data_IF_595548363338
#
_entry.id   IF_595548363338
#
_cell.length_a   1.000
_cell.length_b   1.000
_cell.length_c   1.000
_cell.angle_alpha   90.00
_cell.angle_beta   90.00
_cell.angle_gamma   90.00
#
_symmetry.space_group_name_H-M   'P 1'
#
loop_
_entity.id
_entity.type
_entity.pdbx_description
1 polymer ?
#
# COMPACT_ATOMS: atom_id res chain seq x y z
N UNK A 1 40.33 12.47 -26.68
CA UNK A 1 39.19 12.05 -27.78
C UNK A 1 38.90 11.69 -29.35
N UNK A 2 38.43 10.86 -28.95
CA UNK A 2 38.20 10.36 -30.32
C UNK A 2 38.09 11.47 -31.75
N UNK A 3 38.52 10.79 -32.71
CA UNK A 3 38.88 11.54 -33.87
C UNK A 3 37.23 11.72 -34.67
N UNK A 4 36.59 12.63 -35.17
CA UNK A 4 35.06 12.54 -35.77
C UNK A 4 35.20 11.06 -36.94
N UNK A 5 36.10 11.14 -37.31
CA UNK A 5 36.62 9.98 -38.36
C UNK A 5 36.29 8.49 -37.54
N UNK A 6 36.16 8.43 -36.17
CA UNK A 6 36.15 7.27 -35.64
C UNK A 6 34.95 7.00 -35.40
N UNK A 7 34.59 7.66 -34.77
CA UNK A 7 33.04 7.72 -34.37
C UNK A 7 31.81 7.89 -35.85
N UNK A 8 32.55 7.78 -36.87
CA UNK A 8 31.80 7.55 -37.89
C UNK A 8 31.56 6.13 -38.44
N UNK A 9 32.63 5.72 -38.25
CA UNK A 9 32.97 4.42 -38.58
C UNK A 9 32.47 3.57 -37.73
N UNK A 10 32.48 4.00 -36.02
CA UNK A 10 31.83 3.32 -35.32
C UNK A 10 30.10 3.25 -35.58
N UNK A 11 29.55 4.26 -35.98
CA UNK A 11 28.60 4.55 -36.25
C UNK A 11 27.48 3.39 -37.37
N UNK A 12 28.71 3.51 -38.37
CA UNK A 12 27.95 2.79 -39.68
C UNK A 12 28.09 1.27 -39.31
N UNK A 13 29.71 0.53 -38.64
CA UNK A 13 29.51 -0.57 -38.29
C UNK A 13 28.24 -1.10 -36.98
N UNK A 14 28.00 -0.39 -36.34
CA UNK A 14 26.55 -0.29 -35.38
C UNK A 14 25.61 -0.67 -36.28
N UNK A 15 24.85 0.36 -37.69
CA UNK A 15 24.13 0.40 -38.21
C UNK A 15 24.15 -1.44 -38.72
N UNK A 16 25.46 -1.29 -39.67
CA UNK A 16 25.04 -2.75 -40.14
C UNK A 16 24.87 -3.92 -39.14
N UNK A 17 25.45 -3.96 -37.80
CA UNK A 17 25.35 -4.63 -37.09
C UNK A 17 23.95 -4.87 -36.29
N UNK A 18 22.79 -3.97 -36.67
CA UNK A 18 21.25 -3.69 -36.13
C UNK A 18 20.58 -4.25 -37.57
N UNK A 19 21.24 -4.09 -38.43
CA UNK A 19 20.54 -4.39 -39.74
C UNK A 19 20.65 -6.27 -40.13
N UNK A 20 21.59 -6.90 -39.38
CA UNK A 20 22.04 -8.23 -39.53
C UNK A 20 21.79 -8.57 -38.38
N UNK A 21 20.90 -8.30 -37.29
CA UNK A 21 20.40 -8.62 -35.96
C UNK A 21 18.90 -8.69 -36.37
N UNK A 22 18.30 -7.59 -37.24
CA UNK A 22 16.84 -7.57 -37.08
C UNK A 22 16.58 -8.69 -38.39
N UNK A 23 17.44 -9.27 -39.01
CA UNK A 23 17.44 -10.04 -40.57
C UNK A 23 17.56 -11.87 -39.78
N UNK A 24 18.23 -11.68 -39.17
CA UNK A 24 18.18 -13.06 -38.18
C UNK A 24 17.24 -13.02 -37.34
N UNK A 25 16.50 -12.01 -36.56
CA UNK A 25 15.32 -11.94 -35.86
C UNK A 25 13.87 -12.73 -36.56
N UNK A 26 13.85 -11.71 -38.03
CA UNK A 26 12.96 -12.19 -38.83
C UNK A 26 13.18 -13.41 -39.58
N UNK A 27 14.21 -13.97 -39.89
CA UNK A 27 14.54 -15.43 -40.22
C UNK A 27 14.26 -16.52 -39.39
N UNK A 28 14.35 -16.04 -38.00
CA UNK A 28 13.51 -16.56 -36.82
C UNK A 28 12.47 -17.05 -36.42
N UNK A 29 11.26 -16.19 -37.08
CA UNK A 29 10.16 -15.67 -37.05
C UNK A 29 9.70 -14.91 -35.84
N UNK A 30 10.93 -14.28 -34.85
CA UNK A 30 10.99 -13.65 -33.75
C UNK A 30 10.62 -11.83 -33.95
N UNK A 31 9.80 -11.65 -33.44
CA UNK A 31 9.60 -9.85 -33.13
C UNK A 31 10.89 -8.90 -33.25
N UNK A 32 10.76 -7.71 -33.76
CA UNK A 32 12.32 -7.25 -33.72
C UNK A 32 12.10 -6.62 -32.55
N UNK A 33 11.66 -6.61 -31.36
CA UNK A 33 11.95 -6.43 -29.95
C UNK A 33 12.09 -7.53 -29.01
N UNK A 34 12.35 -8.33 -29.73
CA UNK A 34 12.80 -10.34 -29.03
C UNK A 34 13.90 -9.87 -27.97
N UNK A 35 14.93 -9.14 -28.19
CA UNK A 35 16.46 -9.27 -27.22
C UNK A 35 15.81 -7.57 -26.55
N UNK A 36 14.99 -7.06 -26.93
CA UNK A 36 15.08 -5.40 -26.18
C UNK A 36 14.57 -6.01 -24.38
N UNK A 37 14.69 -5.59 -23.77
CA UNK A 37 14.59 -6.24 -22.07
C UNK A 37 12.94 -5.02 -21.96
N UNK A 38 12.59 -6.20 -21.47
CA UNK A 38 10.54 -5.66 -21.17
C UNK A 38 10.79 -5.64 -19.43
N UNK A 39 10.53 -3.88 -19.59
CA UNK A 39 10.01 -3.61 -18.40
C UNK A 39 8.88 -3.32 -18.10
N UNK A 40 8.74 -3.87 -16.33
CA UNK A 40 6.97 -4.16 -15.84
C UNK A 40 7.01 -2.12 -15.68
N UNK A 41 7.99 -1.58 -15.03
CA UNK A 41 7.94 -0.51 -15.11
C UNK A 41 8.67 0.67 -16.46
N UNK A 42 8.26 0.79 -17.37
CA UNK A 42 8.26 2.13 -18.15
C UNK A 42 9.35 3.34 -17.31
N UNK A 43 8.94 3.94 -16.41
CA UNK A 43 9.45 5.01 -15.93
C UNK A 43 11.25 4.79 -15.50
N UNK A 44 11.09 3.67 -14.57
CA UNK A 44 12.54 3.74 -14.32
C UNK A 44 13.12 2.37 -14.29
N UNK A 45 12.70 1.76 -15.69
CA UNK A 45 13.13 0.22 -16.11
C UNK A 45 13.46 -0.67 -15.18
N UNK A 46 12.49 -0.75 -14.04
CA UNK A 46 13.05 -1.94 -13.36
C UNK A 46 13.96 -1.37 -12.08
N UNK A 47 15.05 -0.48 -12.11
CA UNK A 47 15.88 -0.52 -10.95
C UNK A 47 14.71 0.53 -9.52
N UNK A 48 13.63 0.76 -10.01
CA UNK A 48 13.03 1.53 -8.76
C UNK A 48 13.11 3.04 -8.03
N UNK A 49 14.54 3.25 -9.16
CA UNK A 49 14.89 4.76 -8.49
C UNK A 49 14.43 5.90 -10.24
N UNK A 50 14.32 7.02 -9.90
CA UNK A 50 13.92 8.31 -11.13
C UNK A 50 14.32 9.32 -10.60
N UNK A 51 15.55 9.58 -10.88
CA UNK A 51 16.11 10.98 -10.38
C UNK A 51 16.74 10.78 -9.17
N UNK A 52 17.25 10.11 -8.46
CA UNK A 52 17.56 9.67 -7.48
C UNK A 52 16.69 9.84 -6.23
N UNK A 53 15.16 9.47 -6.81
CA UNK A 53 14.40 9.63 -6.22
C UNK A 53 13.21 8.10 -6.09
N UNK A 54 12.52 7.34 -5.06
CA UNK A 54 11.99 5.97 -5.42
C UNK A 54 10.63 6.61 -6.02
N UNK A 55 11.20 5.82 -7.33
CA UNK A 55 9.70 5.40 -8.31
C UNK A 55 8.60 5.24 -7.48
N UNK A 56 7.31 5.77 -7.92
CA UNK A 56 6.08 4.98 -7.96
C UNK A 56 5.58 4.00 -8.10
N UNK A 57 6.00 2.93 -8.72
CA UNK A 57 5.61 1.55 -8.97
C UNK A 57 6.55 0.82 -7.58
N UNK A 58 7.63 1.64 -6.76
CA UNK A 58 8.34 0.55 -5.70
C UNK A 58 6.70 0.76 -4.45
N UNK A 59 6.17 1.76 -4.40
CA UNK A 59 5.26 2.83 -3.25
C UNK A 59 3.57 1.63 -3.67
N UNK A 60 3.56 1.50 -5.25
CA UNK A 60 2.80 0.79 -5.24
C UNK A 60 2.68 -0.89 -4.86
N UNK A 61 4.03 -1.34 -5.23
CA UNK A 61 4.72 -2.77 -4.26
C UNK A 61 4.34 -2.80 -2.96
N UNK A 62 5.09 -1.90 -2.32
CA UNK A 62 5.17 -1.87 -0.74
C UNK A 62 3.14 -1.74 -0.35
N UNK A 63 2.59 -0.98 -1.04
CA UNK A 63 1.21 -0.94 -0.30
C UNK A 63 0.41 -2.27 -0.61
N UNK A 64 0.52 -2.93 -1.94
CA UNK A 64 0.14 -4.34 -2.36
C UNK A 64 0.75 -5.19 -0.90
N UNK A 65 2.14 -5.08 -1.01
CA UNK A 65 2.35 -6.35 0.48
C UNK A 65 1.65 -5.62 2.07
N UNK A 66 1.77 -4.75 2.30
CA UNK A 66 1.50 -4.19 3.89
C UNK A 66 -0.32 -4.36 3.53
N UNK A 67 -1.18 -4.43 2.29
CA UNK A 67 -2.32 -4.68 2.40
C UNK A 67 -2.67 -5.77 2.37
N UNK A 68 -1.62 -7.31 1.91
CA UNK A 68 -1.77 -8.44 1.81
C UNK A 68 -1.51 -8.65 3.67
N UNK A 69 -0.13 -7.94 4.00
CA UNK A 69 -0.14 -8.30 5.73
C UNK A 69 -0.91 -8.36 6.64
N UNK A 70 -1.80 -7.05 6.43
CA UNK A 70 -3.12 -6.37 7.02
C UNK A 70 -4.52 -8.12 7.19
N UNK A 71 -4.55 -8.22 5.80
CA UNK A 71 -5.54 -9.04 5.71
C UNK A 71 -5.21 -10.70 5.81
N UNK A 72 -3.56 -10.87 6.30
CA UNK A 72 -3.11 -12.07 6.84
C UNK A 72 -3.33 -12.45 8.60
N UNK A 73 -3.09 -11.18 9.02
CA UNK A 73 -3.29 -10.84 10.17
C UNK A 73 -4.89 -10.82 10.56
N UNK A 74 -5.63 -10.46 10.09
CA UNK A 74 -7.29 -10.33 10.04
C UNK A 74 -8.03 -11.16 9.87
N UNK A 75 -9.31 -12.09 10.28
CA UNK A 75 -10.28 -12.72 9.90
C UNK A 75 -11.37 -11.84 8.86
N UNK A 76 -10.82 -10.40 8.78
CA UNK A 76 -11.98 -9.63 8.04
C UNK A 76 -10.38 -9.35 6.72
N UNK A 77 -10.89 -8.91 5.48
CA UNK A 77 -10.37 -8.27 4.60
C UNK A 77 -10.38 -6.78 4.55
N UNK A 78 -9.36 -5.93 3.95
CA UNK A 78 -9.47 -4.61 3.97
C UNK A 78 -10.75 -4.15 3.86
N UNK A 79 -11.52 -3.28 4.46
CA UNK A 79 -12.75 -3.43 4.69
C UNK A 79 -12.63 -1.31 3.67
N UNK A 80 -14.06 -1.57 3.22
CA UNK A 80 -14.48 -0.04 2.74
C UNK A 80 -15.61 0.40 3.46
N UNK A 81 -16.16 1.57 3.79
CA UNK A 81 -16.92 2.29 4.58
C UNK A 81 -18.18 1.87 3.24
N UNK A 82 -17.69 1.63 2.17
CA UNK A 82 -18.70 1.37 1.03
C UNK A 82 -19.81 -0.47 1.34
N UNK A 83 -19.39 -0.82 2.00
CA UNK A 83 -19.45 -1.94 2.40
C UNK A 83 -20.30 -1.78 3.70
N UNK A 84 -20.04 -0.76 4.40
CA UNK A 84 -20.80 -0.87 6.06
C UNK A 84 -22.10 0.00 6.16
N UNK A 85 -23.15 -1.23 5.49
CA UNK A 85 -24.43 -0.54 5.59
C UNK A 85 -25.46 0.16 6.83
N UNK A 86 -25.57 0.81 6.49
CA UNK A 86 -26.70 1.56 8.00
C UNK A 86 -27.59 0.15 8.16
N UNK A 87 -28.39 -0.29 7.13
CA UNK A 87 -29.49 -1.28 7.24
C UNK A 87 -29.65 -2.39 8.63
N UNK A 88 -28.15 -2.35 8.56
CA UNK A 88 -27.45 -2.80 9.73
C UNK A 88 -28.07 -2.78 11.70
N UNK A 89 -28.04 -1.58 11.52
CA UNK A 89 -28.21 -0.87 12.90
C UNK A 89 -29.82 -0.26 12.31
N UNK A 90 -30.55 -0.48 13.87
CA UNK A 90 -31.94 -0.28 13.85
C UNK A 90 -32.22 1.22 13.73
N UNK A 91 -33.79 1.10 13.30
CA UNK A 91 -34.40 2.06 13.22
C UNK A 91 -34.80 2.60 14.43
N UNK A 92 -34.93 2.79 15.30
CA UNK A 92 -35.13 2.82 16.56
C UNK A 92 -34.92 4.18 17.43
N UNK A 93 -35.16 4.65 18.26
CA UNK A 93 -34.67 6.35 19.09
C UNK A 93 -34.42 5.43 20.34
N UNK A 94 -32.85 5.50 20.76
CA UNK A 94 -32.17 4.83 22.13
C UNK A 94 -33.00 5.66 23.50
N UNK A 95 -33.93 4.64 24.18
CA UNK A 95 -34.38 5.72 25.21
C UNK A 95 -33.12 6.07 26.50
N UNK A 96 -32.24 6.26 25.75
CA UNK A 96 -30.73 6.77 26.69
C UNK A 96 -30.18 7.39 26.16
N UNK A 97 -30.52 7.84 24.81
CA UNK A 97 -29.44 9.26 24.07
C UNK A 97 -30.54 10.02 23.65
N UNK A 98 -31.63 9.72 23.44
CA UNK A 98 -32.77 10.14 22.59
C UNK A 98 -32.32 10.62 21.79
N UNK A 99 -31.73 9.62 20.73
CA UNK A 99 -31.12 9.74 19.58
C UNK A 99 -31.32 8.52 18.48
N UNK A 100 -31.75 8.51 17.18
CA UNK A 100 -32.44 7.71 16.18
C UNK A 100 -30.76 7.11 15.69
N UNK A 101 -30.67 5.76 16.29
CA UNK A 101 -29.49 4.70 16.31
C UNK A 101 -28.87 4.92 14.90
N UNK A 102 -29.79 4.69 13.49
CA UNK A 102 -29.20 4.91 12.44
C UNK A 102 -28.59 5.68 12.11
N UNK A 103 -29.23 7.00 12.04
CA UNK A 103 -28.93 7.94 12.43
C UNK A 103 -28.08 8.60 12.75
N UNK A 104 -27.53 8.28 13.83
CA UNK A 104 -26.34 8.59 14.58
C UNK A 104 -24.72 7.75 14.32
N UNK A 105 -25.58 6.48 13.86
CA UNK A 105 -24.45 5.71 13.19
C UNK A 105 -23.71 5.70 11.89
N UNK A 106 -24.78 6.54 11.18
CA UNK A 106 -24.42 7.09 9.59
C UNK A 106 -23.89 8.57 10.13
N UNK A 107 -23.83 9.54 10.80
CA UNK A 107 -22.81 10.18 11.19
C UNK A 107 -21.24 10.16 11.72
N UNK A 108 -21.70 8.96 12.77
CA UNK A 108 -20.45 8.16 12.92
C UNK A 108 -19.36 8.09 11.83
N UNK A 109 -20.33 7.10 10.92
CA UNK A 109 -19.42 6.58 9.62
C UNK A 109 -18.92 7.64 8.64
N UNK A 110 -19.77 8.67 8.28
CA UNK A 110 -18.98 10.14 7.46
C UNK A 110 -17.98 10.88 8.16
N UNK A 111 -18.10 10.42 9.58
CA UNK A 111 -17.26 11.30 10.64
C UNK A 111 -15.69 10.21 10.12
N UNK A 112 -15.73 9.33 10.09
CA UNK A 112 -14.73 8.37 10.14
C UNK A 112 -13.99 8.52 9.02
N UNK A 113 -14.95 8.77 7.98
CA UNK A 113 -14.24 8.39 6.73
C UNK A 113 -13.57 10.23 6.46
N UNK A 114 -14.18 10.83 6.77
CA UNK A 114 -13.40 12.34 6.76
C UNK A 114 -12.33 12.44 7.57
N UNK A 115 -12.41 11.68 8.17
CA UNK A 115 -10.93 11.45 9.16
C UNK A 115 -9.96 11.18 8.31
N UNK A 116 -10.03 9.50 7.86
CA UNK A 116 -9.30 9.01 7.49
C UNK A 116 -8.96 9.88 5.51
N UNK A 117 -9.92 9.97 5.31
CA UNK A 117 -9.85 11.53 4.09
C UNK A 117 -8.91 12.13 4.05
N UNK A 118 -9.12 13.22 5.23
CA UNK A 118 -7.94 14.21 5.83
C UNK A 118 -6.90 13.98 6.33
N UNK A 119 -6.44 12.56 6.51
CA UNK A 119 -5.45 11.74 7.58
C UNK A 119 -3.69 12.61 7.31
N UNK A 120 -3.70 13.06 8.07
CA UNK A 120 -1.94 13.79 8.33
C UNK A 120 -1.37 13.42 9.22
N UNK A 121 -0.01 12.70 9.47
CA UNK A 121 0.27 12.52 10.65
C UNK A 121 0.53 13.62 11.86
N UNK A 122 0.86 14.58 11.36
CA UNK A 122 1.32 16.01 12.12
C UNK A 122 -0.13 16.63 12.65
N UNK A 123 -1.08 16.18 12.02
CA UNK A 123 -2.64 17.44 12.59
C UNK A 123 -3.95 16.09 13.18
N UNK A 124 -3.53 15.11 13.06
CA UNK A 124 -4.30 13.83 13.64
C UNK A 124 -4.20 13.26 14.71
N UNK A 125 -5.73 13.64 15.84
CA UNK A 125 -5.56 13.40 17.19
C UNK A 125 -5.59 11.51 17.05
N UNK A 126 -5.06 10.59 17.90
CA UNK A 126 -5.64 8.97 18.65
C UNK A 126 -7.11 9.25 18.31
N UNK A 127 -7.56 8.08 17.40
CA UNK A 127 -8.82 7.35 17.40
C UNK A 127 -8.89 6.28 18.61
N UNK A 128 -9.97 6.55 19.06
CA UNK A 128 -10.63 5.44 20.13
C UNK A 128 -12.18 4.46 19.40
N UNK A 129 -12.41 3.80 19.48
CA UNK A 129 -13.63 3.17 19.18
C UNK A 129 -13.67 2.08 20.55
N UNK A 130 -15.13 2.46 21.08
CA UNK A 130 -15.42 1.67 21.62
C UNK A 130 -16.99 1.44 21.97
N UNK A 131 -17.36 0.29 22.34
CA UNK A 131 -18.26 -0.06 22.10
C UNK A 131 -18.86 -1.88 22.42
N UNK A 132 -20.01 -2.01 22.05
CA UNK A 132 -20.15 -3.63 22.35
C UNK A 132 -19.81 -4.57 21.17
N UNK A 133 -19.77 -5.76 21.03
CA UNK A 133 -18.68 -6.66 19.96
C UNK A 133 -20.00 -6.53 19.26
N UNK A 134 -19.39 -6.59 17.93
CA UNK A 134 -20.48 -6.63 16.59
C UNK A 134 -20.78 -5.41 15.77
N UNK A 135 -20.60 -4.36 16.61
CA UNK A 135 -20.99 -3.22 16.26
C UNK A 135 -20.32 -2.42 14.97
N UNK A 136 -19.27 -3.27 14.25
CA UNK A 136 -18.31 -2.61 13.62
C UNK A 136 -16.78 -2.24 13.43
N UNK A 137 -16.96 -2.28 14.70
CA UNK A 137 -15.50 -1.10 15.24
C UNK A 137 -14.43 -1.64 14.56
N UNK A 138 -13.93 -3.00 14.40
CA UNK A 138 -12.79 -3.31 13.48
C UNK A 138 -12.72 -3.43 11.92
N UNK A 139 -13.73 -3.18 11.56
CA UNK A 139 -14.24 -2.88 9.95
C UNK A 139 -14.05 -1.48 10.16
N UNK A 140 -14.67 -0.52 10.62
CA UNK A 140 -14.18 1.07 10.58
C UNK A 140 -13.06 1.11 10.75
N UNK A 141 -12.16 0.33 11.52
CA UNK A 141 -10.56 0.89 11.66
C UNK A 141 -10.15 0.12 10.51
N UNK A 142 -10.50 -1.13 9.86
CA UNK A 142 -9.92 -1.53 8.43
C UNK A 142 -10.17 -0.46 7.52
N UNK A 143 -11.14 -0.39 7.72
CA UNK A 143 -11.90 0.91 6.08
C UNK A 143 -11.10 1.77 6.09
N UNK A 144 -10.45 2.50 7.49
CA UNK A 144 -9.88 3.78 8.23
C UNK A 144 -8.12 3.51 7.28
N UNK A 145 -7.66 2.17 7.56
CA UNK A 145 -6.45 1.88 6.81
C UNK A 145 -6.22 1.27 5.53
N UNK A 146 -7.37 1.20 5.01
CA UNK A 146 -7.54 1.21 3.73
C UNK A 146 -7.34 2.43 2.92
N UNK A 147 -8.10 3.27 3.37
CA UNK A 147 -7.78 4.56 2.74
C UNK A 147 -6.65 5.56 3.12
N UNK A 148 -5.90 5.09 4.43
CA UNK A 148 -4.52 5.66 4.82
C UNK A 148 -3.09 4.96 3.69
N UNK A 149 -3.37 3.82 3.95
CA UNK A 149 -2.88 3.13 2.84
C UNK A 149 -2.72 3.63 1.40
N UNK A 150 -3.80 3.65 0.76
CA UNK A 150 -4.57 4.77 -0.53
C UNK A 150 -3.81 6.14 -0.36
N UNK A 151 -3.41 7.11 0.52
CA UNK A 151 -2.62 8.27 0.81
C UNK A 151 -0.88 7.87 0.49
N UNK A 152 -0.69 6.70 0.91
CA UNK A 152 0.86 6.52 0.70
C UNK A 152 1.05 6.22 2.17
N UNK A 153 0.69 6.23 3.51
CA UNK A 153 1.13 6.39 4.49
C UNK A 153 0.91 4.63 4.46
N UNK A 154 1.92 4.25 5.73
CA UNK A 154 2.43 3.00 6.30
C UNK A 154 1.32 2.71 7.10
N UNK A 155 0.70 1.55 7.30
CA UNK A 155 -0.10 1.11 8.48
C UNK A 155 -0.16 -0.22 9.01
N UNK A 156 0.22 -0.30 10.26
CA UNK A 156 0.54 -1.29 11.34
C UNK A 156 -0.72 -1.70 12.22
N UNK A 157 -1.65 -2.69 11.46
CA UNK A 157 -2.46 -3.72 12.59
C UNK A 157 -1.60 -4.91 13.04
N UNK A 158 -2.16 -4.57 14.14
CA UNK A 158 -1.89 -6.04 15.43
C UNK A 158 -3.39 -5.93 16.44
N UNK A 159 -3.85 -7.05 16.84
CA UNK A 159 -3.95 -7.35 17.87
C UNK A 159 -3.47 -6.89 19.34
N UNK A 160 -3.55 -6.65 20.07
CA UNK A 160 -3.19 -6.45 21.65
C UNK A 160 -2.31 -7.52 22.16
N UNK A 161 -3.34 -9.11 22.16
CA UNK A 161 -2.18 -10.14 22.40
C UNK A 161 -1.34 -10.19 21.61
N UNK A 162 -1.29 -10.39 20.15
CA UNK A 162 -0.17 -11.02 19.42
C UNK A 162 1.31 -9.70 19.01
N UNK A 163 0.71 -8.18 20.04
CA UNK A 163 1.41 -6.97 20.40
C UNK A 163 2.28 -7.40 21.71
N UNK A 164 1.94 -7.66 22.45
CA UNK A 164 2.18 -8.00 23.66
C UNK A 164 2.89 -9.61 24.00
N UNK A 165 2.53 -10.38 23.07
CA UNK A 165 3.19 -11.79 22.97
C UNK A 165 4.50 -11.60 22.32
N UNK A 166 4.79 -10.89 21.62
CA UNK A 166 5.50 -10.22 20.56
C UNK A 166 6.81 -9.44 21.39
N UNK A 167 6.03 -8.32 22.19
CA UNK A 167 7.06 -7.66 23.34
C UNK A 167 7.37 -8.35 24.61
N UNK A 168 6.72 -9.67 24.41
CA UNK A 168 7.42 -10.69 25.85
C UNK A 168 8.43 -11.57 25.33
N UNK A 169 8.24 -12.15 24.07
CA UNK A 169 9.08 -12.58 23.31
C UNK A 169 10.74 -12.06 23.27
N UNK A 170 10.57 -11.02 22.60
CA UNK A 170 11.45 -9.84 22.28
C UNK A 170 12.59 -9.62 23.80
N UNK A 171 12.06 -9.27 24.92
CA UNK A 171 12.38 -9.68 26.09
C UNK A 171 13.70 -10.45 26.43
N UNK A 172 13.25 -11.38 25.96
CA UNK A 172 14.05 -12.93 26.16
C UNK A 172 15.06 -12.67 24.90
N UNK A 173 14.98 -11.90 24.19
CA UNK A 173 15.51 -11.95 22.54
C UNK A 173 16.72 -11.08 22.12
N UNK A 174 18.34 -11.60 22.11
CA UNK A 174 19.01 -10.53 21.68
C UNK A 174 18.71 -9.38 20.39
N UNK A 175 18.25 -10.31 19.38
CA UNK A 175 18.38 -9.89 18.15
C UNK A 175 17.52 -8.42 18.10
N UNK A 176 16.87 -8.11 18.87
CA UNK A 176 16.28 -6.37 18.98
C UNK A 176 14.83 -6.43 18.29
N UNK A 177 14.53 -7.17 17.80
CA UNK A 177 13.30 -6.99 17.02
C UNK A 177 11.97 -6.58 17.60
N UNK A 178 12.49 -6.13 19.06
CA UNK A 178 11.03 -5.31 19.61
C UNK A 178 11.06 -3.84 19.46
N UNK A 179 12.71 -3.76 19.56
CA UNK A 179 12.92 -1.83 19.53
C UNK A 179 12.10 -1.75 18.33
N UNK A 180 12.49 -2.66 17.16
CA UNK A 180 12.18 -2.10 15.62
C UNK A 180 10.33 -2.36 15.43
N UNK A 181 10.05 -3.03 16.40
CA UNK A 181 8.16 -2.53 16.31
C UNK A 181 7.83 -1.68 17.09
N UNK A 182 8.81 -1.30 18.36
CA UNK A 182 8.23 0.11 19.06
C UNK A 182 8.72 1.39 18.51
N UNK A 183 9.67 1.36 17.59
CA UNK A 183 10.14 2.72 16.68
C UNK A 183 9.23 2.74 15.63
N UNK A 184 8.41 1.64 14.95
CA UNK A 184 7.52 1.72 14.24
C UNK A 184 6.17 2.01 14.73
N UNK A 185 5.60 2.12 15.87
CA UNK A 185 3.97 2.55 16.44
C UNK A 185 4.58 3.81 16.83
N UNK A 186 5.91 4.17 17.35
CA UNK A 186 5.79 5.83 17.61
C UNK A 186 5.81 7.03 16.49
#
# INVERSE_FOLDING_TARGET
GASGKDRTAANAALTEAKQKLAALLAASGRPADALEPKFTCKKCQDTGVVDGRTCSCVHKVMQALRRKEIEGLSSLSISSFDTMKLSYYPNVIDPALGLNVRTYMGQLLAGLKNYAEDFSPAENESLMLVGNAGLGKTHAALAIAGIVLDKGYDVIYVSSPDFFGKMEASRFDPSGDADTLLRTAA
#
